data_IF_905588247402
#
_entry.id   IF_905588247402
#
_cell.length_a   1.000
_cell.length_b   1.000
_cell.length_c   1.000
_cell.angle_alpha   90.00
_cell.angle_beta   90.00
_cell.angle_gamma   90.00
#
_symmetry.space_group_name_H-M   'P 1'
#
loop_
_entity.id
_entity.type
_entity.pdbx_description
1 polymer ?
#
# COMPACT_ATOMS: atom_id res chain seq x y z
N UNK A 1 19.47 0.50 -13.49
CA UNK A 1 19.62 1.14 -13.34
C UNK A 1 18.54 2.07 -14.35
N UNK A 2 17.12 2.38 -14.27
CA UNK A 2 16.27 2.61 -15.04
C UNK A 2 16.37 4.60 -15.97
N UNK A 3 17.38 5.32 -14.85
CA UNK A 3 17.50 6.23 -14.50
C UNK A 3 19.53 6.87 -14.96
N UNK A 4 20.00 7.87 -15.56
CA UNK A 4 20.94 8.50 -15.41
C UNK A 4 21.40 8.96 -14.41
N UNK A 5 21.81 8.95 -13.05
CA UNK A 5 22.56 9.34 -12.10
C UNK A 5 23.79 10.61 -11.89
N UNK A 6 24.40 10.50 -13.46
CA UNK A 6 25.25 11.41 -13.53
C UNK A 6 24.29 13.18 -13.34
N UNK A 7 25.27 13.88 -12.35
CA UNK A 7 24.14 15.03 -12.11
C UNK A 7 24.02 15.63 -11.11
N UNK A 8 23.52 14.34 -10.24
CA UNK A 8 22.78 14.52 -8.74
C UNK A 8 23.54 14.43 -7.64
N UNK A 9 24.13 15.50 -7.28
CA UNK A 9 25.28 15.51 -6.41
C UNK A 9 24.50 15.41 -4.90
N UNK A 10 25.14 14.77 -3.72
CA UNK A 10 24.66 15.04 -3.00
C UNK A 10 25.59 15.85 -2.07
N UNK A 11 24.91 16.83 -1.72
CA UNK A 11 25.67 17.94 -1.08
C UNK A 11 25.94 17.64 0.50
N UNK A 12 24.85 17.35 1.32
CA UNK A 12 24.77 17.23 2.85
C UNK A 12 24.30 16.01 3.28
N UNK A 13 24.87 15.40 3.85
CA UNK A 13 24.56 14.22 5.22
C UNK A 13 23.25 13.54 5.17
N UNK A 14 22.42 14.72 5.69
CA UNK A 14 20.88 14.88 5.26
C UNK A 14 20.29 14.64 3.75
N UNK A 15 20.90 15.03 2.41
CA UNK A 15 20.48 14.71 1.32
C UNK A 15 20.44 13.26 1.08
N UNK A 16 22.13 12.31 1.83
CA UNK A 16 22.04 11.07 1.87
C UNK A 16 21.21 9.96 2.64
N UNK A 17 20.63 10.67 3.66
CA UNK A 17 19.56 9.72 4.66
C UNK A 17 18.07 10.06 4.44
N UNK A 18 17.89 10.99 3.18
CA UNK A 18 16.37 10.54 2.41
C UNK A 18 16.08 9.39 1.64
N UNK A 19 14.67 9.23 1.71
CA UNK A 19 14.27 8.30 1.83
C UNK A 19 14.07 7.63 -0.10
N UNK A 20 14.21 8.83 -0.22
CA UNK A 20 14.48 8.92 -2.03
C UNK A 20 15.16 10.07 -2.92
N UNK A 21 16.42 9.69 -2.57
CA UNK A 21 17.46 10.12 -2.98
C UNK A 21 17.65 10.78 -4.62
N UNK A 22 17.28 9.95 -5.39
CA UNK A 22 16.64 10.44 -6.96
C UNK A 22 15.55 11.46 -7.63
N UNK A 23 15.45 12.48 -7.73
CA UNK A 23 14.57 13.56 -8.07
C UNK A 23 13.38 12.51 -8.55
N UNK A 24 13.82 12.12 -9.82
CA UNK A 24 12.62 11.13 -11.04
C UNK A 24 11.94 10.22 -9.61
N UNK A 25 12.13 9.56 -9.02
CA UNK A 25 11.50 8.52 -7.82
C UNK A 25 10.50 9.12 -6.57
N UNK A 26 10.92 10.54 -6.75
CA UNK A 26 10.19 11.54 -5.82
C UNK A 26 9.26 11.60 -6.59
N UNK A 27 9.37 12.64 -7.65
CA UNK A 27 8.34 12.63 -8.62
C UNK A 27 7.44 11.56 -9.03
N UNK A 28 7.82 10.68 -9.09
CA UNK A 28 7.00 9.32 -9.64
C UNK A 28 6.25 8.63 -8.08
N UNK A 29 6.72 8.50 -7.24
CA UNK A 29 5.97 8.30 -6.36
C UNK A 29 4.93 9.74 -5.40
N UNK A 30 5.62 10.88 -5.48
CA UNK A 30 4.24 12.39 -5.70
C UNK A 30 3.35 11.66 -6.58
N UNK A 31 3.30 11.35 -7.99
CA UNK A 31 2.50 11.46 -9.07
C UNK A 31 1.79 9.73 -8.80
N UNK A 32 2.12 8.53 -8.09
CA UNK A 32 1.17 7.81 -7.87
C UNK A 32 0.66 7.67 -6.39
N UNK A 33 0.99 8.80 -5.55
CA UNK A 33 0.12 9.25 -4.63
C UNK A 33 -0.98 10.06 -5.01
N UNK A 34 -0.51 10.83 -6.47
CA UNK A 34 -1.95 11.49 -6.53
C UNK A 34 -3.18 10.92 -6.74
N UNK A 35 -2.18 9.86 -8.06
CA UNK A 35 -3.38 9.38 -8.89
C UNK A 35 -4.17 8.57 -7.84
N UNK A 36 -3.57 7.44 -7.06
CA UNK A 36 -4.08 7.10 -5.91
C UNK A 36 -5.08 8.00 -4.85
N UNK A 37 -5.02 9.20 -4.76
CA UNK A 37 -5.82 10.06 -3.72
C UNK A 37 -6.91 10.70 -4.65
N UNK A 38 -6.52 11.32 -5.75
CA UNK A 38 -7.44 12.11 -6.28
C UNK A 38 -8.32 11.53 -7.82
N UNK A 39 -7.56 10.82 -8.48
CA UNK A 39 -8.08 9.99 -9.75
C UNK A 39 -8.76 8.97 -9.32
N UNK A 40 -8.16 7.89 -8.49
CA UNK A 40 -9.10 6.49 -8.58
C UNK A 40 -10.26 7.25 -8.08
N UNK A 41 -10.72 7.99 -6.80
CA UNK A 41 -12.45 8.03 -6.50
C UNK A 41 -12.84 9.25 -6.93
N UNK A 42 -12.40 9.93 -8.41
CA UNK A 42 -12.95 10.62 -9.05
C UNK A 42 -13.67 9.55 -10.21
N UNK A 43 -12.59 9.10 -10.28
CA UNK A 43 -13.05 8.43 -12.02
C UNK A 43 -13.47 6.54 -12.10
N UNK A 44 -13.20 5.93 -10.60
CA UNK A 44 -13.63 4.84 -10.09
C UNK A 44 -14.70 4.60 -10.00
N UNK A 45 -15.45 3.67 -10.90
CA UNK A 45 -16.85 3.07 -10.87
C UNK A 45 -16.97 2.09 -9.68
N UNK A 46 -18.15 1.66 -9.39
CA UNK A 46 -18.23 0.98 -8.18
C UNK A 46 -18.07 -0.59 -8.55
N UNK A 47 -17.92 -0.76 -9.76
CA UNK A 47 -17.58 -1.71 -10.42
C UNK A 47 -16.25 -2.09 -10.02
N UNK A 48 -15.26 -0.76 -10.40
CA UNK A 48 -13.73 -1.06 -10.46
C UNK A 48 -13.05 -1.39 -9.18
N UNK A 49 -14.12 -0.28 -8.22
CA UNK A 49 -13.90 -0.02 -6.71
C UNK A 49 -13.88 -1.78 -6.26
N UNK A 50 -14.84 -2.65 -6.22
CA UNK A 50 -15.22 -3.80 -5.89
C UNK A 50 -14.88 -4.79 -6.11
N UNK A 51 -14.60 -5.24 -7.06
CA UNK A 51 -14.09 -6.12 -7.97
C UNK A 51 -12.44 -6.20 -8.27
N UNK A 52 -11.72 -4.94 -8.31
CA UNK A 52 -10.47 -4.93 -8.84
C UNK A 52 -9.66 -4.16 -7.51
N UNK A 53 -10.16 -2.78 -6.94
CA UNK A 53 -9.28 -2.02 -6.39
C UNK A 53 -9.36 -2.84 -5.08
N UNK A 54 -10.28 -2.94 -4.19
CA UNK A 54 -10.75 -3.38 -2.62
C UNK A 54 -9.99 -4.57 -2.94
N UNK A 55 -10.14 -5.67 -3.42
CA UNK A 55 -9.28 -6.95 -3.04
C UNK A 55 -8.16 -7.13 -3.75
N UNK A 56 -7.38 -5.66 -4.50
CA UNK A 56 -6.26 -5.75 -4.72
C UNK A 56 -5.06 -5.34 -3.69
N UNK A 57 -5.83 -4.14 -3.34
CA UNK A 57 -4.98 -3.59 -1.94
C UNK A 57 -5.12 -4.75 -0.32
N UNK A 58 -6.38 -5.59 0.03
CA UNK A 58 -6.33 -6.38 0.57
C UNK A 58 -5.38 -7.35 0.69
N UNK A 59 -5.25 -8.23 -0.51
CA UNK A 59 -4.02 -8.96 -1.31
C UNK A 59 -3.16 -8.58 -1.45
N UNK A 60 -2.90 -6.88 -1.56
CA UNK A 60 -1.60 -6.52 -1.31
C UNK A 60 -0.29 -6.40 0.15
N UNK A 61 -1.16 -5.94 0.46
CA UNK A 61 -1.38 -6.21 2.42
C UNK A 61 -1.20 -7.25 3.00
N UNK A 62 -1.81 -8.13 2.55
CA UNK A 62 -1.58 -9.32 3.25
C UNK A 62 -0.30 -10.22 2.59
N UNK A 63 0.44 -10.17 1.12
CA UNK A 63 1.40 -10.47 0.66
C UNK A 63 3.02 -9.52 1.23
N UNK A 64 2.48 -8.46 1.16
CA UNK A 64 3.38 -7.43 1.92
C UNK A 64 3.98 -8.18 3.44
N UNK A 65 2.87 -8.45 4.35
CA UNK A 65 2.65 -8.92 5.67
C UNK A 65 3.26 -10.36 5.61
N UNK A 66 3.08 -10.91 4.30
CA UNK A 66 3.66 -12.53 4.60
C UNK A 66 5.72 -12.42 3.62
N UNK A 67 5.84 -11.49 3.05
CA UNK A 67 6.90 -11.46 2.84
C UNK A 67 7.83 -10.77 4.06
N UNK A 68 7.65 -10.08 5.09
CA UNK A 68 8.50 -9.77 5.72
C UNK A 68 7.94 -10.88 7.01
N UNK A 69 7.17 -11.66 7.23
CA UNK A 69 7.93 -12.69 7.96
C UNK A 69 8.67 -14.01 7.23
N UNK A 70 8.48 -14.23 6.31
CA UNK A 70 8.85 -15.35 4.97
C UNK A 70 10.07 -14.91 4.75
N UNK A 71 10.21 -13.96 4.10
CA UNK A 71 11.57 -13.24 3.71
C UNK A 71 12.42 -12.83 4.10
N UNK A 72 12.00 -11.96 5.22
CA UNK A 72 12.86 -11.34 6.16
C UNK A 72 13.29 -12.24 7.53
N UNK A 73 12.49 -12.75 8.36
CA UNK A 73 12.54 -13.23 9.51
C UNK A 73 12.45 -15.11 9.05
N UNK A 74 12.47 -15.64 7.56
CA UNK A 74 12.30 -16.98 8.04
C UNK A 74 11.33 -17.94 8.16
N UNK A 75 10.82 -17.06 8.79
CA UNK A 75 9.23 -18.24 9.71
C UNK A 75 7.94 -18.24 8.38
N UNK A 76 7.36 -19.66 8.56
CA UNK A 76 6.56 -20.11 7.77
C UNK A 76 4.99 -19.55 8.37
N UNK A 77 4.32 -18.32 7.71
CA UNK A 77 3.08 -17.78 8.29
C UNK A 77 1.70 -18.89 8.31
N UNK A 78 1.39 -19.54 9.05
CA UNK A 78 0.05 -20.44 9.25
C UNK A 78 -0.88 -19.32 9.48
N UNK A 79 -0.83 -18.27 9.99
CA UNK A 79 -1.09 -17.14 10.65
C UNK A 79 -1.84 -15.84 10.17
N UNK A 80 -1.38 -15.54 8.81
CA UNK A 80 -1.85 -14.77 8.11
C UNK A 80 -3.33 -14.40 7.68
N UNK A 81 -3.55 -15.73 7.22
CA UNK A 81 -5.44 -16.08 6.71
C UNK A 81 -6.27 -15.63 7.88
N UNK A 82 -5.74 -16.44 9.02
CA UNK A 82 -6.48 -16.31 10.41
C UNK A 82 -6.39 -14.82 10.50
N UNK A 83 -5.77 -13.85 10.73
CA UNK A 83 -5.58 -12.42 11.23
C UNK A 83 -6.60 -11.53 9.85
N UNK A 84 -6.34 -11.91 8.70
CA UNK A 84 -7.58 -11.63 7.91
C UNK A 84 -8.82 -12.03 7.80
N UNK A 85 -9.38 -13.38 8.26
CA UNK A 85 -10.28 -13.58 8.47
C UNK A 85 -10.88 -12.93 9.95
N UNK A 86 -10.14 -12.70 10.60
CA UNK A 86 -10.39 -11.85 11.87
C UNK A 86 -11.22 -10.46 12.00
N UNK A 87 -10.23 -9.61 11.02
CA UNK A 87 -10.18 -8.47 10.55
C UNK A 87 -11.88 -8.28 9.46
N UNK A 88 -12.03 -9.00 9.05
CA UNK A 88 -13.03 -9.39 7.72
C UNK A 88 -14.53 -9.61 9.09
N UNK A 89 -14.63 -10.44 9.90
CA UNK A 89 -15.87 -10.98 10.98
C UNK A 89 -16.01 -9.54 11.43
N UNK A 90 -14.76 -9.25 11.95
CA UNK A 90 -14.75 -7.84 13.18
C UNK A 90 -15.65 -6.31 11.92
N UNK A 91 -15.03 -6.46 11.23
CA UNK A 91 -15.55 -5.33 10.15
C UNK A 91 -17.25 -5.57 9.74
N UNK A 92 -17.89 -6.92 9.78
CA UNK A 92 -19.10 -7.07 9.62
C UNK A 92 -19.58 -7.17 10.72
N UNK A 93 -19.03 -7.27 11.75
CA UNK A 93 -20.17 -7.26 12.84
C UNK A 93 -20.15 -5.90 13.46
N UNK A 94 -19.23 -5.23 13.44
CA UNK A 94 -19.13 -3.59 13.42
C UNK A 94 -19.88 -2.99 12.50
N UNK A 95 -20.35 -2.75 11.27
CA UNK A 95 -20.64 -2.48 10.16
C UNK A 95 -22.48 -3.10 10.47
N UNK A 96 -22.48 -4.09 11.03
CA UNK A 96 -24.19 -4.92 11.59
C UNK A 96 -24.51 -4.56 12.69
N UNK A 97 -23.80 -3.80 13.55
CA UNK A 97 -24.23 -3.51 15.14
C UNK A 97 -24.36 -2.23 15.30
N UNK A 98 -23.77 -1.36 14.55
CA UNK A 98 -24.03 -0.25 14.33
C UNK A 98 -23.63 1.08 12.75
N UNK A 99 -25.10 0.36 12.42
CA UNK A 99 -25.89 0.60 10.93
C UNK A 99 -25.45 2.30 10.47
N UNK A 100 -25.02 3.28 11.78
CA UNK A 100 -25.06 4.65 11.51
C UNK A 100 -23.42 4.99 11.14
N UNK A 101 -22.66 3.75 10.88
CA UNK A 101 -21.02 3.98 10.88
C UNK A 101 -20.85 3.74 9.33
N UNK A 102 -20.65 4.42 8.62
CA UNK A 102 -19.67 3.92 7.34
C UNK A 102 -18.41 3.51 7.27
N UNK A 103 -18.73 2.37 7.43
CA UNK A 103 -17.42 1.33 7.55
C UNK A 103 -18.13 0.08 6.93
#
# INVERSE_FOLDING_TARGET
MFYREAGQFKSSYQADQAIFPIIQDRWFMALVIAVAFVLIPNFADEYWLQAVIIPFLIMSLAAIGLNILTGYAGLVSLGTGAFMAVGAYATYKISTAFPELNI
#
